data_IF_237652809091
#
_entry.id   IF_237652809091
#
_cell.length_a   1.000
_cell.length_b   1.000
_cell.length_c   1.000
_cell.angle_alpha   90.00
_cell.angle_beta   90.00
_cell.angle_gamma   90.00
#
_symmetry.space_group_name_H-M   'P 1'
#
loop_
_entity.id
_entity.type
_entity.pdbx_description
1 polymer ?
#
# COMPACT_ATOMS: atom_id res chain seq x y z
N UNK A 1 18.49 -22.51 -24.72
CA UNK A 1 18.25 -23.83 -23.84
C UNK A 1 17.01 -23.17 -23.07
N UNK A 2 16.03 -22.53 -22.63
CA UNK A 2 15.43 -22.24 -22.11
C UNK A 2 14.85 -22.69 -21.12
N UNK A 3 15.79 -23.24 -19.53
CA UNK A 3 15.47 -23.50 -18.50
C UNK A 3 14.21 -22.63 -17.92
N UNK A 4 12.83 -22.58 -18.11
CA UNK A 4 11.70 -21.96 -17.01
C UNK A 4 12.14 -20.83 -16.37
N UNK A 5 13.53 -20.80 -15.46
CA UNK A 5 14.11 -19.94 -14.67
C UNK A 5 14.32 -18.45 -15.69
N UNK A 6 13.68 -17.44 -15.76
CA UNK A 6 14.43 -16.16 -16.06
C UNK A 6 16.17 -15.91 -16.09
N UNK A 7 16.62 -15.48 -16.60
CA UNK A 7 18.18 -15.10 -16.32
C UNK A 7 18.61 -14.34 -15.65
N UNK A 8 17.34 -13.63 -14.77
CA UNK A 8 17.67 -12.65 -13.88
C UNK A 8 17.61 -13.40 -12.30
N UNK A 9 16.97 -14.35 -12.65
CA UNK A 9 16.54 -15.10 -11.58
C UNK A 9 17.47 -16.29 -10.84
N UNK A 10 18.55 -16.49 -11.86
CA UNK A 10 19.85 -17.27 -11.52
C UNK A 10 20.88 -17.01 -10.62
N UNK A 11 20.89 -15.69 -10.51
CA UNK A 11 21.98 -15.48 -9.97
C UNK A 11 21.87 -14.90 -8.54
N UNK A 12 20.24 -14.61 -8.07
CA UNK A 12 19.66 -14.88 -7.06
C UNK A 12 19.79 -15.75 -5.97
N UNK A 13 18.87 -16.89 -6.92
CA UNK A 13 19.24 -18.21 -6.49
C UNK A 13 20.92 -18.72 -5.93
N UNK A 14 22.06 -18.68 -6.63
CA UNK A 14 22.51 -18.96 -6.80
C UNK A 14 23.37 -18.07 -5.24
N UNK A 15 23.16 -16.67 -5.30
CA UNK A 15 24.17 -16.03 -3.95
C UNK A 15 23.34 -16.31 -3.21
N UNK A 16 22.09 -16.96 -3.13
CA UNK A 16 21.25 -17.27 -1.96
C UNK A 16 21.40 -18.85 -1.15
N UNK A 17 21.33 -19.76 -1.85
CA UNK A 17 21.84 -21.03 -1.58
C UNK A 17 23.45 -21.32 -1.71
N UNK A 18 23.83 -20.89 -2.65
CA UNK A 18 25.27 -21.12 -2.78
C UNK A 18 26.01 -22.39 -3.16
N UNK A 19 26.34 -23.10 -2.54
CA UNK A 19 26.66 -24.60 -2.90
C UNK A 19 25.83 -25.58 -2.96
N UNK A 20 24.87 -25.63 -2.23
CA UNK A 20 23.11 -26.11 -2.25
C UNK A 20 22.42 -26.08 -3.06
N UNK A 21 22.62 -25.04 -3.71
CA UNK A 21 21.60 -24.43 -5.42
C UNK A 21 21.30 -26.22 -6.11
N UNK A 22 22.35 -26.65 -6.32
CA UNK A 22 22.26 -27.98 -7.62
C UNK A 22 21.42 -28.51 -6.39
N UNK A 23 21.41 -29.29 -5.34
CA UNK A 23 20.81 -29.93 -3.99
C UNK A 23 18.97 -28.89 -4.11
N UNK A 24 19.26 -27.83 -3.81
CA UNK A 24 17.75 -27.63 -3.59
C UNK A 24 16.89 -27.56 -5.33
N UNK A 25 17.66 -27.63 -6.09
CA UNK A 25 17.07 -27.40 -7.30
C UNK A 25 16.57 -28.83 -7.76
N UNK A 26 17.22 -29.96 -7.54
CA UNK A 26 16.62 -31.14 -7.75
C UNK A 26 15.92 -32.23 -6.89
N UNK A 27 16.24 -31.53 -5.23
CA UNK A 27 15.47 -32.45 -4.48
C UNK A 27 14.45 -31.60 -3.88
N UNK A 28 14.03 -30.25 -4.03
CA UNK A 28 13.12 -29.81 -3.28
C UNK A 28 13.16 -27.90 -4.32
N UNK A 29 12.44 -28.17 -5.54
CA UNK A 29 12.71 -26.82 -5.97
C UNK A 29 11.35 -25.70 -5.56
N UNK A 30 10.70 -26.10 -5.33
CA UNK A 30 9.50 -25.22 -4.68
C UNK A 30 9.58 -24.63 -3.61
N UNK A 31 10.48 -25.26 -2.83
CA UNK A 31 11.61 -24.24 -1.70
C UNK A 31 12.03 -22.75 -2.36
N UNK A 32 12.17 -22.52 -3.74
CA UNK A 32 12.44 -21.43 -3.96
C UNK A 32 11.42 -20.08 -3.55
N UNK A 33 10.16 -20.70 -3.94
CA UNK A 33 9.05 -19.82 -3.82
C UNK A 33 9.29 -19.30 -2.41
N UNK A 34 9.41 -20.02 -1.57
CA UNK A 34 9.30 -19.79 0.00
C UNK A 34 10.71 -18.90 0.40
N UNK A 35 11.60 -19.21 0.09
CA UNK A 35 13.02 -18.58 0.02
C UNK A 35 13.15 -17.44 -0.80
N UNK A 36 13.05 -17.29 -1.34
CA UNK A 36 13.38 -16.39 -2.76
C UNK A 36 12.13 -15.11 -3.31
N UNK A 37 11.85 -14.05 -2.57
CA UNK A 37 10.95 -12.95 -3.31
C UNK A 37 11.10 -13.09 -4.88
N UNK A 38 9.91 -12.77 -5.36
CA UNK A 38 9.80 -12.71 -6.32
C UNK A 38 10.11 -13.62 -7.82
N UNK A 39 10.33 -14.72 -6.85
CA UNK A 39 10.04 -16.32 -7.87
C UNK A 39 8.68 -17.19 -7.50
N UNK A 40 8.12 -16.48 -9.10
CA UNK A 40 6.70 -17.72 -8.86
C UNK A 40 6.64 -18.60 -9.01
N UNK A 41 5.26 -19.73 -8.99
CA UNK A 41 5.11 -21.11 -8.99
C UNK A 41 5.29 -21.29 -10.26
N UNK A 42 4.84 -20.88 -11.63
CA UNK A 42 4.86 -20.78 -12.69
C UNK A 42 6.09 -20.96 -13.03
N UNK A 43 7.27 -20.56 -13.19
CA UNK A 43 8.28 -20.40 -13.35
C UNK A 43 9.09 -21.44 -12.52
N UNK A 44 9.30 -21.74 -11.17
CA UNK A 44 9.37 -22.90 -10.22
C UNK A 44 9.11 -24.42 -10.94
N UNK A 45 7.75 -24.46 -11.42
CA UNK A 45 6.99 -25.68 -11.52
C UNK A 45 7.53 -25.99 -12.86
N UNK A 46 7.57 -25.06 -13.66
CA UNK A 46 8.61 -25.12 -15.14
C UNK A 46 9.81 -26.14 -15.21
N UNK A 47 10.63 -25.73 -14.37
CA UNK A 47 11.93 -25.89 -14.12
C UNK A 47 11.71 -27.51 -13.30
N UNK A 48 10.71 -27.55 -12.08
CA UNK A 48 10.59 -28.91 -11.37
C UNK A 48 10.19 -30.18 -12.74
N UNK A 49 9.31 -29.45 -13.38
CA UNK A 49 8.66 -30.55 -14.64
C UNK A 49 9.67 -31.33 -15.36
N UNK A 50 10.44 -30.29 -15.64
CA UNK A 50 12.17 -30.70 -16.20
C UNK A 50 12.96 -31.42 -15.63
N UNK A 51 13.15 -31.05 -14.61
CA UNK A 51 14.14 -31.98 -13.54
C UNK A 51 13.54 -33.24 -13.38
N UNK A 52 11.99 -33.65 -13.64
CA UNK A 52 11.53 -35.02 -13.30
C UNK A 52 10.40 -35.03 -12.40
N UNK A 53 9.93 -34.05 -11.44
CA UNK A 53 9.25 -33.66 -10.80
C UNK A 53 7.68 -34.46 -11.16
N UNK A 54 6.67 -35.14 -10.43
CA UNK A 54 5.78 -35.91 -11.01
C UNK A 54 4.81 -35.19 -10.92
N UNK A 55 3.96 -34.78 -12.05
CA UNK A 55 2.65 -34.05 -11.87
C UNK A 55 1.55 -34.15 -10.41
N UNK A 56 2.00 -35.46 -9.24
CA UNK A 56 0.84 -35.23 -8.84
C UNK A 56 1.49 -35.42 -7.33
N UNK A 57 2.88 -35.04 -7.44
CA UNK A 57 3.71 -34.58 -6.28
C UNK A 57 3.20 -33.85 -5.26
N UNK A 58 3.82 -34.21 -3.99
CA UNK A 58 2.68 -33.92 -2.86
C UNK A 58 3.53 -31.90 -2.51
N UNK A 59 4.69 -31.92 -2.63
CA UNK A 59 5.07 -30.56 -2.93
C UNK A 59 4.65 -29.71 -3.62
N UNK A 60 4.37 -30.37 -5.18
CA UNK A 60 3.64 -29.49 -6.41
C UNK A 60 2.48 -29.20 -6.07
N UNK A 61 1.81 -29.84 -5.35
CA UNK A 61 0.55 -29.62 -4.70
C UNK A 61 0.51 -28.57 -3.81
N UNK A 62 1.49 -28.47 -2.83
CA UNK A 62 1.48 -27.75 -1.72
C UNK A 62 1.62 -26.54 -2.62
N UNK A 63 2.73 -26.40 -2.92
CA UNK A 63 2.98 -25.17 -3.90
C UNK A 63 2.17 -24.47 -4.37
N UNK A 64 1.81 -25.58 -4.95
CA UNK A 64 0.26 -24.90 -6.31
C UNK A 64 -0.49 -24.15 -5.57
N UNK A 65 -1.22 -24.70 -4.49
CA UNK A 65 -2.37 -24.38 -3.24
C UNK A 65 -2.04 -23.26 -2.73
N UNK A 66 -0.59 -23.02 -2.33
CA UNK A 66 -0.39 -21.24 -1.75
C UNK A 66 -0.51 -20.71 -2.55
N UNK A 67 0.35 -21.11 -4.04
CA UNK A 67 0.80 -19.75 -4.94
C UNK A 67 -1.06 -19.27 -5.65
N UNK A 68 -1.54 -20.68 -5.82
CA UNK A 68 -3.22 -19.80 -6.12
C UNK A 68 -4.11 -18.93 -5.29
N UNK A 69 -3.87 -19.07 -3.82
CA UNK A 69 -4.63 -18.79 -2.80
C UNK A 69 -3.81 -17.13 -2.61
N UNK A 70 -2.38 -17.17 -2.67
CA UNK A 70 -1.23 -15.83 -3.03
C UNK A 70 -1.77 -15.34 -4.16
N UNK A 71 -2.09 -15.79 -5.32
CA UNK A 71 -2.65 -15.13 -6.88
C UNK A 71 -3.89 -14.47 -6.38
N UNK A 72 -5.00 -15.33 -6.24
CA UNK A 72 -6.30 -14.51 -5.86
C UNK A 72 -6.02 -13.73 -5.08
N UNK A 73 -5.73 -13.24 -3.81
CA UNK A 73 -5.25 -12.15 -3.21
C UNK A 73 -4.78 -11.08 -3.56
N UNK A 74 -3.79 -11.30 -4.10
CA UNK A 74 -3.84 -10.05 -5.42
C UNK A 74 -4.32 -9.71 -6.73
N UNK A 75 -5.14 -10.77 -6.98
CA UNK A 75 -6.29 -10.10 -7.86
C UNK A 75 -7.20 -9.81 -7.51
N UNK A 76 -7.80 -9.95 -6.21
CA UNK A 76 -8.92 -9.06 -5.48
C UNK A 76 -8.75 -8.07 -4.57
N UNK A 77 -7.28 -7.85 -4.17
CA UNK A 77 -6.77 -6.79 -3.24
C UNK A 77 -7.43 -7.51 -1.87
N UNK A 78 -7.51 -8.44 -1.56
CA UNK A 78 -8.36 -9.16 -0.31
C UNK A 78 -7.03 -9.83 0.20
N UNK A 79 -6.99 -10.20 1.81
CA UNK A 79 -6.09 -10.49 2.16
C UNK A 79 -6.14 -12.59 2.93
N UNK A 80 -7.58 -12.81 2.32
CA UNK A 80 -7.80 -14.22 2.51
C UNK A 80 -9.25 -14.44 1.14
N UNK A 81 -9.26 -15.68 0.73
CA UNK A 81 -10.30 -15.91 0.33
C UNK A 81 -11.09 -16.81 0.88
N UNK A 82 -12.56 -17.22 0.77
CA UNK A 82 -13.17 -18.13 0.81
C UNK A 82 -13.09 -19.88 -0.15
N UNK A 83 -13.38 -20.57 0.21
CA UNK A 83 -13.01 -22.26 0.09
C UNK A 83 -13.43 -22.13 -1.45
N UNK A 84 -14.40 -21.49 -1.96
CA UNK A 84 -15.04 -22.10 -3.29
C UNK A 84 -13.86 -21.72 -3.89
N UNK A 85 -14.12 -20.20 -4.18
CA UNK A 85 -13.12 -19.05 -4.88
C UNK A 85 -11.59 -19.74 -4.89
N UNK A 86 -11.42 -19.84 -3.61
CA UNK A 86 -9.93 -20.72 -3.92
C UNK A 86 -9.97 -22.07 -4.63
N UNK A 87 -10.75 -22.84 -4.32
CA UNK A 87 -10.13 -24.12 -5.05
C UNK A 87 -10.69 -24.08 -6.42
N UNK A 88 -11.54 -23.01 -7.45
CA UNK A 88 -11.57 -22.78 -8.07
C UNK A 88 -10.57 -22.15 -9.16
N UNK A 89 -9.44 -21.46 -7.90
CA UNK A 89 -8.46 -20.76 -9.05
C UNK A 89 -7.22 -21.97 -9.04
N UNK A 90 -7.35 -22.90 -7.65
CA UNK A 90 -6.48 -24.07 -8.11
C UNK A 90 -6.62 -24.94 -9.16
N UNK A 91 -7.33 -25.10 -9.13
CA UNK A 91 -8.20 -25.88 -9.91
C UNK A 91 -7.68 -25.13 -11.59
N UNK A 92 -7.74 -23.90 -12.07
CA UNK A 92 -7.24 -23.18 -13.37
C UNK A 92 -5.85 -23.64 -13.57
N UNK A 93 -5.22 -23.65 -12.40
CA UNK A 93 -4.06 -23.94 -11.97
C UNK A 93 -3.07 -24.96 -12.06
N UNK A 94 -3.32 -26.36 -11.74
CA UNK A 94 -3.28 -27.47 -11.42
C UNK A 94 -4.72 -28.19 -12.14
N UNK A 95 -5.26 -28.62 -12.99
CA UNK A 95 -6.40 -28.82 -13.56
C UNK A 95 -6.60 -30.78 -13.12
N UNK A 96 -5.14 -30.96 -13.56
CA UNK A 96 -4.75 -32.26 -13.33
C UNK A 96 -4.94 -33.14 -11.75
N UNK A 97 -5.04 -32.37 -10.87
CA UNK A 97 -5.00 -32.75 -9.43
C UNK A 97 -6.16 -33.20 -9.27
N UNK A 98 -6.39 -34.48 -8.37
CA UNK A 98 -7.71 -35.03 -8.06
C UNK A 98 -8.18 -34.31 -6.67
N UNK A 99 -9.11 -34.08 -6.33
CA UNK A 99 -9.96 -33.59 -5.09
C UNK A 99 -9.32 -33.72 -3.83
N UNK A 100 -9.09 -35.65 -3.73
CA UNK A 100 -8.66 -35.83 -2.33
C UNK A 100 -7.31 -35.26 -2.57
N UNK A 101 -6.28 -35.59 -3.63
CA UNK A 101 -5.02 -34.70 -3.40
C UNK A 101 -5.08 -33.42 -2.94
N UNK A 102 -5.97 -32.65 -3.74
CA UNK A 102 -6.28 -31.55 -2.98
C UNK A 102 -6.45 -30.78 -1.76
N UNK A 103 -7.09 -31.84 -1.24
CA UNK A 103 -7.88 -31.59 0.15
C UNK A 103 -6.76 -31.94 1.38
N UNK A 104 -6.39 -33.03 1.19
CA UNK A 104 -4.93 -34.07 1.70
C UNK A 104 -3.80 -32.96 1.71
N UNK A 105 -3.62 -32.59 0.65
CA UNK A 105 -2.10 -31.42 0.92
C UNK A 105 -2.59 -30.20 1.43
N UNK A 106 -4.01 -29.54 1.34
CA UNK A 106 -4.35 -28.16 1.97
C UNK A 106 -4.08 -28.69 3.57
N UNK A 107 -5.08 -29.77 4.06
CA UNK A 107 -4.62 -30.10 5.23
C UNK A 107 -3.23 -30.08 5.94
N UNK A 108 -2.09 -30.62 5.11
CA UNK A 108 -0.74 -30.53 5.59
C UNK A 108 -0.33 -29.04 5.75
N UNK A 109 -0.51 -27.95 5.06
CA UNK A 109 -0.35 -27.02 4.83
C UNK A 109 -0.89 -25.76 5.61
N UNK A 110 -2.17 -26.11 6.23
CA UNK A 110 -3.12 -25.52 7.57
C UNK A 110 -2.40 -25.53 8.56
N UNK A 111 -2.30 -24.29 9.32
CA UNK A 111 -1.71 -23.69 10.61
C UNK A 111 0.21 -23.79 10.26
N UNK A 112 0.44 -23.95 9.03
CA UNK A 112 1.76 -23.59 8.59
C UNK A 112 2.22 -22.64 7.72
N UNK A 113 1.22 -22.66 6.45
CA UNK A 113 1.39 -21.43 5.56
C UNK A 113 0.20 -21.18 5.34
N UNK A 114 -1.26 -21.94 5.37
CA UNK A 114 -2.30 -21.36 5.26
C UNK A 114 -2.96 -21.26 6.29
N UNK A 115 -3.40 -19.86 7.07
CA UNK A 115 -4.41 -19.98 8.20
C UNK A 115 -5.67 -20.50 7.76
N UNK A 116 -6.61 -20.83 8.58
CA UNK A 116 -8.18 -20.95 8.02
C UNK A 116 -8.61 -20.47 9.44
N UNK A 117 -9.64 -19.40 8.90
CA UNK A 117 -10.60 -18.84 9.81
C UNK A 117 -12.14 -19.10 9.38
N UNK A 118 -12.81 -20.37 9.72
CA UNK A 118 -14.02 -20.20 9.83
C UNK A 118 -13.96 -20.72 8.02
N UNK A 119 -14.58 -20.35 7.37
CA UNK A 119 -14.38 -20.20 5.42
C UNK A 119 -13.67 -19.43 4.95
N UNK A 120 -12.57 -18.94 5.78
CA UNK A 120 -11.73 -17.68 5.49
C UNK A 120 -10.62 -18.88 5.01
N UNK A 121 -9.61 -18.45 4.20
CA UNK A 121 -7.93 -18.97 3.97
C UNK A 121 -7.41 -17.67 3.76
N UNK A 122 -6.04 -17.76 4.10
CA UNK A 122 -5.34 -16.29 4.49
C UNK A 122 -4.06 -17.12 4.40
N UNK A 123 -3.26 -16.90 3.44
CA UNK A 123 -1.95 -16.63 3.08
C UNK A 123 -1.24 -16.32 4.71
N UNK A 124 -0.24 -17.55 5.24
CA UNK A 124 -0.03 -16.81 6.38
C UNK A 124 0.22 -15.83 6.93
N UNK A 125 1.28 -14.93 5.76
CA UNK A 125 2.15 -13.77 6.05
C UNK A 125 1.11 -12.72 6.15
N UNK A 126 0.08 -12.85 4.97
CA UNK A 126 -0.88 -11.31 5.16
C UNK A 126 -2.00 -11.62 6.77
N UNK A 127 -2.39 -12.97 7.25
CA UNK A 127 -2.69 -12.92 8.24
C UNK A 127 -1.96 -12.88 9.72
N UNK A 128 -0.93 -12.96 9.56
CA UNK A 128 0.18 -12.21 10.67
C UNK A 128 0.30 -10.77 10.45
N UNK A 129 0.31 -10.15 9.24
CA UNK A 129 0.35 -8.87 8.82
C UNK A 129 -0.69 -8.29 9.64
N UNK A 130 -1.95 -8.55 9.46
CA UNK A 130 -3.29 -8.30 9.90
C UNK A 130 -2.97 -8.29 11.49
N UNK A 131 -3.01 -9.38 12.21
CA UNK A 131 -3.18 -9.53 13.59
C UNK A 131 -1.40 -8.61 14.05
N UNK A 132 -0.92 -8.46 13.69
CA UNK A 132 0.05 -7.65 13.76
C UNK A 132 -0.33 -5.81 13.77
N UNK A 133 -0.72 -5.82 12.71
CA UNK A 133 -1.49 -4.47 12.62
C UNK A 133 -2.30 -4.45 14.44
N UNK A 134 -3.49 -4.87 14.22
CA UNK A 134 -4.55 -4.84 15.18
C UNK A 134 -3.60 -5.15 16.26
N UNK A 135 -2.92 -5.48 16.83
CA UNK A 135 -1.67 -5.48 18.07
C UNK A 135 -1.45 -4.55 18.44
N UNK A 136 -0.85 -3.89 17.04
CA UNK A 136 -0.13 -3.03 18.02
C UNK A 136 -1.09 -1.28 17.74
N UNK A 137 -1.86 -1.35 17.06
CA UNK A 137 -3.03 -0.28 17.24
C UNK A 137 -3.70 -0.46 18.75
N UNK A 138 -4.08 -1.45 18.68
CA UNK A 138 -4.62 -1.63 20.24
C UNK A 138 -3.98 -1.35 21.51
N UNK A 139 -2.47 -1.29 21.42
CA UNK A 139 -1.64 -0.48 22.25
C UNK A 139 -1.36 0.58 22.02
N UNK A 140 -1.26 1.37 20.78
CA UNK A 140 -1.19 2.52 20.85
C UNK A 140 -2.87 3.45 21.25
N UNK A 141 -4.20 3.00 21.21
CA UNK A 141 -5.28 3.36 21.92
C UNK A 141 -5.26 2.90 23.29
N UNK A 142 -4.49 2.45 23.68
CA UNK A 142 -4.18 2.39 25.25
C UNK A 142 -3.59 2.71 26.06
N UNK A 143 -2.97 4.01 25.08
CA UNK A 143 -1.26 4.54 25.98
C UNK A 143 -2.34 5.58 26.11
N UNK A 144 -1.91 6.49 27.55
CA UNK A 144 -2.45 7.75 27.56
C UNK A 144 -1.60 8.80 27.23
N UNK A 145 -2.44 9.61 26.52
CA UNK A 145 -1.39 11.16 26.07
C UNK A 145 -1.19 11.82 27.43
N UNK A 146 0.05 13.05 27.75
CA UNK A 146 -0.33 13.94 28.18
C UNK A 146 -1.18 14.86 27.48
N UNK A 147 -2.22 14.89 28.54
CA UNK A 147 -3.00 16.43 28.48
C UNK A 147 -2.80 17.66 28.68
N UNK A 148 -2.84 18.11 27.69
CA UNK A 148 -2.23 19.48 27.36
C UNK A 148 -3.52 20.69 27.49
N UNK A 149 -3.93 21.81 28.64
CA UNK A 149 -4.66 22.29 28.34
C UNK A 149 -5.01 23.37 26.63
N UNK A 150 -6.21 23.18 26.80
CA UNK A 150 -6.69 23.51 25.73
C UNK A 150 -6.37 24.84 24.88
N UNK A 151 -6.49 25.62 26.04
CA UNK A 151 -5.87 27.12 26.22
C UNK A 151 -4.15 27.33 25.21
N UNK A 152 -3.94 26.79 26.05
CA UNK A 152 -2.53 26.72 25.09
C UNK A 152 -2.13 25.80 23.38
N UNK A 153 -3.07 25.18 23.44
CA UNK A 153 -3.22 24.68 22.46
C UNK A 153 -3.93 25.69 21.32
N UNK A 154 -4.78 26.09 21.38
CA UNK A 154 -5.82 27.46 20.93
C UNK A 154 -4.28 28.54 20.67
N UNK A 155 -3.33 28.89 21.67
CA UNK A 155 -2.54 30.08 21.58
C UNK A 155 -1.75 29.67 19.99
N UNK A 156 -1.25 28.16 20.29
CA UNK A 156 -0.31 27.47 19.02
C UNK A 156 -1.06 27.34 18.28
N UNK A 157 -1.87 26.95 18.00
CA UNK A 157 -2.80 27.35 16.73
C UNK A 157 -2.69 28.40 16.02
N UNK A 158 -3.91 29.49 16.97
CA UNK A 158 -3.18 31.23 16.63
C UNK A 158 -1.98 31.56 16.02
N UNK A 159 -1.05 31.58 16.73
CA UNK A 159 0.11 31.93 16.89
C UNK A 159 0.54 31.09 15.23
N UNK A 160 0.22 29.85 14.72
CA UNK A 160 0.17 28.99 13.79
C UNK A 160 -0.40 29.82 12.57
N UNK A 161 -1.45 30.20 12.27
CA UNK A 161 -2.27 30.96 11.46
C UNK A 161 -1.59 32.30 11.21
N UNK A 162 -1.14 33.33 12.22
CA UNK A 162 -0.51 34.25 12.13
C UNK A 162 1.25 34.07 11.14
N UNK A 163 1.40 32.93 11.56
CA UNK A 163 3.14 32.58 10.83
C UNK A 163 2.68 32.23 9.29
N UNK A 164 1.08 31.49 9.25
CA UNK A 164 1.42 30.93 7.59
C UNK A 164 0.27 32.19 6.81
N UNK A 165 -0.13 33.00 7.37
CA UNK A 165 -1.45 34.20 6.86
C UNK A 165 -2.55 33.74 6.39
N UNK A 166 -3.04 32.46 7.05
CA UNK A 166 -4.56 31.77 6.80
C UNK A 166 -5.49 31.48 7.42
N UNK A 167 -6.22 30.92 8.06
CA UNK A 167 -7.42 30.76 9.49
C UNK A 167 -8.16 29.58 8.73
N UNK A 168 -7.70 28.40 10.25
CA UNK A 168 -8.58 27.78 9.92
C UNK A 168 -9.55 27.47 10.32
N UNK A 169 -10.61 26.44 9.83
CA UNK A 169 -11.94 26.32 9.99
C UNK A 169 -11.98 25.49 10.86
N UNK A 170 -13.41 25.36 11.78
CA UNK A 170 -13.30 24.10 13.06
C UNK A 170 -12.81 23.24 13.08
N UNK A 171 -13.22 22.40 11.65
CA UNK A 171 -12.65 20.70 12.03
C UNK A 171 -11.43 20.66 11.55
N UNK A 172 -10.36 21.66 11.06
CA UNK A 172 -9.28 21.81 10.53
C UNK A 172 -8.19 21.99 12.10
N UNK A 173 -9.16 22.82 13.09
CA UNK A 173 -8.60 23.15 14.57
C UNK A 173 -8.79 21.90 15.28
N UNK A 174 -10.17 21.36 15.19
CA UNK A 174 -10.31 19.77 15.60
C UNK A 174 -9.40 19.08 15.61
N UNK A 175 -8.50 18.54 13.90
CA UNK A 175 -8.05 17.44 13.33
C UNK A 175 -6.61 18.44 14.60
N UNK A 176 -6.05 19.57 14.40
CA UNK A 176 -4.78 19.72 15.43
C UNK A 176 -4.66 19.05 16.47
N UNK A 177 -6.14 19.59 17.27
CA UNK A 177 -6.69 19.53 18.96
C UNK A 177 -6.41 16.86 19.19
N UNK A 178 -7.07 16.89 18.18
CA UNK A 178 -7.72 15.59 18.22
C UNK A 178 -5.72 15.05 18.33
N UNK A 179 -5.30 15.36 17.49
CA UNK A 179 -4.43 14.87 16.90
C UNK A 179 -3.15 14.49 18.24
N UNK A 180 -3.19 15.75 18.97
CA UNK A 180 -2.51 15.88 20.27
C UNK A 180 -2.27 15.18 21.05
N UNK A 181 -4.62 14.83 21.36
CA UNK A 181 -4.67 13.94 22.22
C UNK A 181 -5.08 12.54 21.98
N UNK A 182 -4.92 12.11 21.11
CA UNK A 182 -4.50 10.56 20.51
C UNK A 182 -3.38 10.30 20.74
N UNK A 183 -2.81 9.06 20.93
CA UNK A 183 -1.74 8.84 20.37
C UNK A 183 -1.58 8.10 18.94
N UNK A 184 -2.60 7.45 18.57
CA UNK A 184 -2.79 7.51 16.77
C UNK A 184 -3.99 8.04 16.24
N UNK A 185 -3.64 8.82 14.94
CA UNK A 185 -4.91 9.21 14.35
C UNK A 185 -4.84 9.19 12.86
N UNK A 186 -6.42 9.19 12.15
CA UNK A 186 -6.58 9.39 10.60
C UNK A 186 -6.92 10.57 10.36
N UNK A 187 -6.15 10.82 9.27
CA UNK A 187 -6.67 12.23 8.95
C UNK A 187 -7.19 12.28 7.46
N UNK A 188 -8.24 11.89 6.64
CA UNK A 188 -9.00 11.71 5.84
C UNK A 188 -9.44 12.79 5.11
N UNK A 189 -9.91 12.49 3.86
CA UNK A 189 -10.46 13.80 2.93
C UNK A 189 -9.96 13.73 1.37
N UNK A 190 -10.91 14.33 0.64
CA UNK A 190 -10.39 14.36 -1.03
C UNK A 190 -9.78 15.14 -1.24
N UNK A 191 -9.14 15.54 -2.63
CA UNK A 191 -8.27 16.16 -3.01
C UNK A 191 -8.69 17.42 -2.33
N UNK A 192 -7.76 18.68 -2.54
CA UNK A 192 -8.29 19.94 -2.10
C UNK A 192 -9.08 20.76 -0.98
N UNK A 193 -8.99 19.30 -0.43
CA UNK A 193 -9.70 19.51 1.21
C UNK A 193 -8.71 20.08 2.22
N UNK A 194 -7.39 20.35 1.71
CA UNK A 194 -6.56 21.11 2.74
C UNK A 194 -5.62 20.23 3.66
N UNK A 195 -5.55 18.80 3.51
CA UNK A 195 -4.78 17.48 4.15
C UNK A 195 -3.71 18.27 4.45
N UNK A 196 -2.84 18.44 3.28
CA UNK A 196 -1.52 19.43 3.40
C UNK A 196 -0.95 20.07 4.29
N UNK A 197 -2.10 21.19 4.18
CA UNK A 197 -1.91 22.53 4.95
C UNK A 197 -2.02 22.16 6.55
N UNK A 198 -3.17 21.20 6.98
CA UNK A 198 -3.15 20.84 7.86
C UNK A 198 -2.36 19.98 8.62
N UNK A 199 -1.54 18.79 7.96
CA UNK A 199 -0.54 18.51 8.23
C UNK A 199 0.73 19.63 8.62
N UNK A 200 1.25 20.53 7.99
CA UNK A 200 1.94 21.45 8.12
C UNK A 200 1.82 22.08 9.90
N UNK A 201 0.36 22.52 9.99
CA UNK A 201 -0.22 23.26 11.09
C UNK A 201 0.24 22.31 12.29
N UNK A 202 -0.54 21.29 12.00
CA UNK A 202 0.22 19.57 13.05
C UNK A 202 1.48 19.82 13.47
N UNK A 203 2.59 19.70 12.55
CA UNK A 203 4.04 19.42 12.47
C UNK A 203 4.57 20.97 13.39
N UNK A 204 4.22 21.93 13.14
CA UNK A 204 4.52 23.14 13.45
C UNK A 204 4.03 23.32 15.04
N UNK A 205 2.98 23.30 15.03
CA UNK A 205 2.39 23.05 16.85
C UNK A 205 3.14 21.99 17.84
N UNK A 206 2.89 20.55 17.08
CA UNK A 206 3.44 19.55 17.62
C UNK A 206 5.50 19.94 18.01
N UNK A 207 6.03 20.39 17.08
CA UNK A 207 7.35 20.84 17.46
C UNK A 207 7.83 22.26 18.50
N UNK A 208 6.51 22.62 18.21
CA UNK A 208 6.30 23.97 19.29
C UNK A 208 6.11 23.46 20.73
N UNK A 209 5.69 22.55 21.25
CA UNK A 209 5.52 21.77 22.27
C UNK A 209 6.53 20.60 22.40
N UNK A 210 7.04 19.77 21.54
CA UNK A 210 7.90 18.62 21.89
C UNK A 210 9.43 19.01 21.04
N UNK A 211 10.20 20.08 21.25
CA UNK A 211 11.61 20.35 20.50
C UNK A 211 12.56 19.17 20.14
N UNK A 212 12.59 18.47 21.41
CA UNK A 212 13.58 17.49 21.15
C UNK A 212 12.56 16.14 20.43
N UNK A 213 11.54 15.76 20.32
CA UNK A 213 11.09 14.78 19.58
C UNK A 213 11.33 14.68 18.45
N UNK A 214 12.25 13.48 17.95
CA UNK A 214 12.18 13.04 16.56
C UNK A 214 11.15 12.72 15.76
N UNK A 215 10.59 13.09 14.45
CA UNK A 215 9.73 13.14 13.48
C UNK A 215 10.40 12.35 12.24
N UNK A 216 9.13 10.76 12.24
CA UNK A 216 9.86 10.10 10.72
C UNK A 216 8.47 10.37 9.85
N UNK A 217 8.93 11.27 8.82
CA UNK A 217 8.29 11.69 7.39
C UNK A 217 8.47 10.67 6.30
N UNK A 218 7.26 9.78 6.26
CA UNK A 218 7.19 8.99 4.75
C UNK A 218 5.58 8.76 4.54
N UNK A 219 6.56 8.24 2.88
CA UNK A 219 5.12 8.01 1.67
C UNK A 219 5.16 6.48 1.15
N UNK A 220 4.97 6.56 0.75
CA UNK A 220 4.74 5.11 -0.01
C UNK A 220 5.67 5.05 -1.53
N UNK A 221 5.46 6.39 -1.76
CA UNK A 221 6.04 6.82 -3.26
C UNK A 221 7.11 7.62 -3.36
N UNK A 222 8.45 7.68 -4.27
CA UNK A 222 9.22 9.13 -3.85
C UNK A 222 8.81 10.33 -4.60
N UNK A 223 7.92 10.24 -5.05
CA UNK A 223 7.26 11.54 -5.66
C UNK A 223 6.26 12.37 -4.62
N UNK A 224 5.44 11.15 -3.83
CA UNK A 224 4.62 11.74 -2.50
C UNK A 224 5.72 11.98 -1.11
N UNK A 225 6.58 11.60 -1.09
CA UNK A 225 7.99 12.09 -0.05
C UNK A 225 8.38 13.01 -0.34
N UNK A 226 9.15 13.35 -1.68
CA UNK A 226 9.66 14.34 -2.31
C UNK A 226 8.27 15.79 -2.06
N UNK A 227 6.84 15.59 -2.33
CA UNK A 227 5.96 16.51 -1.92
C UNK A 227 5.82 16.93 -0.76
N UNK A 228 5.92 15.92 -0.11
CA UNK A 228 5.62 15.77 1.24
C UNK A 228 6.68 16.82 2.53
N UNK A 229 8.19 16.52 1.93
CA UNK A 229 9.35 17.34 1.67
C UNK A 229 9.46 18.67 1.69
N UNK A 230 8.79 18.95 0.68
CA UNK A 230 8.62 20.21 -0.25
C UNK A 230 7.59 21.05 0.38
N UNK A 231 6.70 20.68 1.27
CA UNK A 231 5.30 21.44 2.14
C UNK A 231 5.78 21.32 3.67
N UNK A 232 6.28 20.60 4.21
CA UNK A 232 6.64 20.63 5.70
C UNK A 232 8.03 21.43 5.88
N UNK A 233 9.40 21.35 4.50
CA UNK A 233 10.65 21.73 4.64
C UNK A 233 11.28 20.74 6.20
N UNK A 234 10.80 19.64 5.66
CA UNK A 234 10.90 18.85 7.15
C UNK A 234 11.80 17.11 5.81
N UNK A 235 12.32 16.41 6.30
CA UNK A 235 13.34 15.83 5.36
C UNK A 235 11.84 14.22 5.35
N UNK A 236 11.33 13.76 3.90
CA UNK A 236 10.38 12.85 3.90
C UNK A 236 11.30 11.88 3.34
N UNK A 237 10.95 10.68 3.29
CA UNK A 237 11.55 9.96 2.49
C UNK A 237 10.62 8.62 2.26
N UNK A 238 10.71 7.31 1.20
CA UNK A 238 10.07 6.71 1.61
C UNK A 238 10.22 5.48 2.74
N UNK A 239 8.91 4.66 2.71
CA UNK A 239 8.95 3.65 3.73
C UNK A 239 10.02 2.89 3.50
N UNK A 240 10.47 2.10 2.08
CA UNK A 240 11.16 1.14 1.95
C UNK A 240 12.60 2.25 1.65
N UNK A 241 12.56 3.40 2.21
CA UNK A 241 14.36 3.86 2.27
C UNK A 241 14.67 4.25 3.84
N UNK A 242 13.37 4.58 4.74
CA UNK A 242 12.85 4.27 6.16
C UNK A 242 13.58 3.04 6.39
N UNK A 243 13.00 2.47 6.35
CA UNK A 243 13.27 0.59 6.60
C UNK A 243 14.34 0.22 6.10
N UNK A 244 15.19 1.35 5.09
CA UNK A 244 16.42 0.11 4.51
C UNK A 244 16.62 -0.71 3.99
N UNK A 245 15.48 -0.95 2.74
CA UNK A 245 15.57 -2.23 2.16
C UNK A 245 16.68 -2.14 1.24
N UNK A 246 17.27 -3.70 1.54
CA UNK A 246 18.42 -4.41 0.64
C UNK A 246 17.77 -5.00 -0.14
N UNK A 247 18.48 -4.61 -1.43
CA UNK A 247 18.11 -5.26 -2.85
C UNK A 247 18.91 -7.05 -2.67
N UNK A 248 19.60 -6.66 -2.59
CA UNK A 248 20.89 -8.02 -2.40
C UNK A 248 19.93 -9.37 -1.39
N UNK A 249 19.91 -8.58 -0.18
CA UNK A 249 19.31 -9.66 0.91
C UNK A 249 17.46 -9.65 0.41
N UNK A 250 17.13 -9.28 0.21
CA UNK A 250 15.37 -8.54 -0.12
C UNK A 250 15.00 -8.61 1.12
N UNK A 251 15.58 -7.99 2.32
CA UNK A 251 14.75 -7.60 3.68
C UNK A 251 15.32 -6.09 3.79
N UNK A 252 14.50 -5.64 5.20
CA UNK A 252 14.61 -4.95 5.77
C UNK A 252 15.44 -4.96 6.93
N UNK A 253 16.33 -3.44 6.66
CA UNK A 253 17.28 -3.54 8.07
C UNK A 253 17.08 -3.53 9.40
N UNK A 254 16.07 -2.50 9.42
CA UNK A 254 15.29 -1.51 10.16
C UNK A 254 13.95 -2.53 10.68
N UNK A 255 13.95 -2.95 12.13
CA UNK A 255 12.74 -4.21 12.84
C UNK A 255 12.70 -4.08 14.18
N UNK A 256 12.33 -4.97 14.52
CA UNK A 256 12.13 -5.12 16.21
C UNK A 256 13.63 -4.86 17.21
N UNK A 257 14.21 -5.86 16.69
CA UNK A 257 15.85 -5.68 16.80
C UNK A 257 16.35 -4.38 16.84
N UNK A 258 16.39 -4.29 15.40
CA UNK A 258 16.94 -2.48 15.20
C UNK A 258 15.68 -2.12 15.04
N UNK A 259 14.85 -1.02 15.84
CA UNK A 259 13.73 0.41 15.88
C UNK A 259 14.46 1.30 15.10
N UNK A 260 13.51 2.08 14.62
CA UNK A 260 13.61 3.47 14.28
C UNK A 260 13.92 4.48 15.49
N UNK A 261 14.29 5.40 15.16
CA UNK A 261 15.27 5.87 16.41
C UNK A 261 14.58 7.37 15.88
N UNK A 262 12.83 7.41 16.42
CA UNK A 262 11.71 8.18 15.92
C UNK A 262 11.17 8.69 16.67
N UNK A 263 10.13 9.24 17.35
CA UNK A 263 8.76 9.68 18.17
C UNK A 263 7.43 9.60 17.61
N UNK A 264 7.64 10.79 16.92
CA UNK A 264 6.41 10.70 16.31
C UNK A 264 6.62 10.06 14.46
N UNK A 265 5.82 8.97 14.07
CA UNK A 265 5.28 8.97 12.56
C UNK A 265 4.45 9.53 11.40
N UNK A 266 4.87 10.07 10.62
CA UNK A 266 3.34 10.58 9.97
C UNK A 266 3.66 10.13 8.61
N UNK A 267 2.65 9.08 8.18
CA UNK A 267 2.57 8.54 6.74
C UNK A 267 2.06 9.14 5.63
N UNK A 268 2.53 9.68 4.71
CA UNK A 268 1.37 10.72 3.75
C UNK A 268 0.77 9.48 2.54
N UNK A 269 -0.10 9.33 1.73
CA UNK A 269 -0.47 8.38 0.87
C UNK A 269 -0.97 7.24 1.34
N UNK A 270 -1.93 7.15 2.74
CA UNK A 270 -1.84 5.66 3.49
C UNK A 270 -2.45 4.77 2.03
N UNK A 271 -3.38 5.29 1.55
CA UNK A 271 -4.39 4.58 1.12
C UNK A 271 -3.73 3.58 0.20
N UNK A 272 -2.62 4.09 -0.29
CA UNK A 272 -1.53 2.82 -1.08
C UNK A 272 -0.73 1.97 -0.64
N UNK A 273 -0.73 2.06 1.10
CA UNK A 273 -0.14 0.83 1.85
C UNK A 273 -0.62 -0.08 2.09
N UNK A 274 -0.07 -1.31 1.69
CA UNK A 274 -0.73 -2.73 2.20
C UNK A 274 0.26 -2.95 3.43
N UNK A 275 -1.18 -4.02 3.82
CA UNK A 275 -0.62 -5.02 4.95
C UNK A 275 0.36 -5.39 5.68
N UNK A 276 1.18 -6.17 4.69
CA UNK A 276 2.80 -6.75 4.39
C UNK A 276 3.25 -5.01 4.68
N UNK A 277 3.68 -4.47 4.03
CA UNK A 277 4.51 -2.90 4.37
C UNK A 277 4.29 -2.38 5.35
N UNK A 278 2.87 -2.11 5.56
CA UNK A 278 2.74 -1.27 6.94
C UNK A 278 2.95 -2.37 7.95
N UNK A 279 2.93 -3.51 8.14
CA UNK A 279 3.23 -4.28 9.28
C UNK A 279 4.84 -4.12 9.93
N UNK A 280 5.85 -4.46 8.57
CA UNK A 280 6.86 -4.14 8.56
C UNK A 280 7.49 -2.99 9.05
N UNK A 281 6.61 -1.64 8.66
CA UNK A 281 7.21 -0.40 9.34
C UNK A 281 6.81 -0.48 10.80
N UNK A 282 4.93 -1.20 11.24
CA UNK A 282 4.96 -1.04 12.74
C UNK A 282 6.08 -1.69 13.54
N UNK A 283 6.61 -3.15 12.68
CA UNK A 283 7.66 -3.91 13.40
C UNK A 283 9.15 -2.88 14.36
N UNK A 284 9.23 -2.38 13.06
CA UNK A 284 10.35 -1.57 13.06
C UNK A 284 10.23 0.03 13.93
N UNK A 285 8.94 0.22 14.49
CA UNK A 285 8.47 1.26 15.38
C UNK A 285 8.50 0.69 16.86
N UNK A 286 9.50 0.44 17.19
CA UNK A 286 9.84 0.18 18.67
C UNK A 286 9.98 1.58 19.64
N UNK A 287 10.37 2.16 19.25
CA UNK A 287 10.08 3.70 20.07
C UNK A 287 9.12 4.46 19.78
N UNK A 288 8.35 4.69 18.70
CA UNK A 288 7.49 5.75 17.93
C UNK A 288 6.10 5.46 19.15
N UNK A 289 5.79 6.82 19.65
CA UNK A 289 4.17 6.46 20.63
C UNK A 289 3.49 7.42 20.23
N UNK A 290 3.61 7.79 18.97
CA UNK A 290 2.16 8.54 18.48
C UNK A 290 2.32 8.72 16.31
N UNK A 291 1.19 8.26 16.10
CA UNK A 291 1.30 7.88 14.83
C UNK A 291 -0.03 9.04 13.78
N UNK A 292 0.37 9.66 12.44
CA UNK A 292 -0.14 10.51 12.33
C UNK A 292 -0.24 9.34 10.81
N UNK A 293 -1.59 9.32 10.56
CA UNK A 293 -1.74 8.75 8.97
C UNK A 293 -2.47 9.59 7.96
N UNK A 294 -2.82 9.53 6.92
CA UNK A 294 -2.86 10.25 6.18
C UNK A 294 -3.17 9.92 4.35
N UNK A 295 -4.24 9.98 4.26
CA UNK A 295 -4.82 9.24 3.09
C UNK A 295 -5.95 10.19 2.51
N UNK A 296 -6.54 9.16 1.67
CA UNK A 296 -7.80 8.95 0.65
C UNK A 296 -8.43 7.87 0.85
N UNK A 297 -9.50 7.54 1.72
CA UNK A 297 -10.64 6.48 1.37
C UNK A 297 -11.33 5.79 0.16
N UNK A 298 -11.31 7.05 -0.69
CA UNK A 298 -12.22 7.09 -1.84
C UNK A 298 -10.75 7.24 -3.42
N UNK A 299 -9.31 7.36 -2.59
CA UNK A 299 -8.52 6.53 -4.02
C UNK A 299 -8.42 5.32 -4.29
N UNK A 300 -7.74 4.64 -5.60
CA UNK A 300 -7.44 3.24 -5.18
C UNK A 300 -6.88 3.00 -4.02
N UNK A 301 -7.32 1.38 -3.68
CA UNK A 301 -6.41 0.93 -2.47
C UNK A 301 -5.16 0.58 -3.00
N UNK A 302 -4.04 -0.24 -2.10
CA UNK A 302 -2.90 -0.60 -2.58
C UNK A 302 -2.91 -1.75 -3.64
N UNK A 303 -1.86 -1.75 -4.21
CA UNK A 303 -1.68 -2.99 -5.63
C UNK A 303 -1.23 -4.07 -4.88
N UNK A 304 -0.81 -4.26 -3.60
CA UNK A 304 -0.65 -5.57 -2.57
C UNK A 304 -2.12 -6.16 -1.89
N UNK A 305 -2.23 -6.82 -1.27
CA UNK A 305 -3.44 -7.23 -0.64
C UNK A 305 -3.51 -6.33 0.60
N UNK A 306 -4.44 -6.17 1.22
CA UNK A 306 -5.11 -5.61 2.23
C UNK A 306 -5.51 -4.43 1.91
N UNK A 307 -6.39 -3.59 1.89
CA UNK A 307 -7.07 -2.30 2.31
C UNK A 307 -6.93 -1.45 4.00
N UNK A 308 -5.50 -1.36 4.43
CA UNK A 308 -5.47 -0.93 5.65
C UNK A 308 -6.17 0.27 5.82
N UNK A 309 -6.12 1.28 5.31
CA UNK A 309 -6.82 2.61 5.69
C UNK A 309 -8.22 2.43 6.14
N UNK A 310 -8.83 1.69 4.66
CA UNK A 310 -10.29 1.29 4.99
C UNK A 310 -11.05 0.67 6.53
N UNK A 311 -9.89 -0.49 6.20
CA UNK A 311 -10.32 -1.28 7.93
C UNK A 311 -9.95 -0.68 9.04
N UNK A 312 -9.06 0.09 9.41
CA UNK A 312 -8.92 1.27 10.10
C UNK A 312 -10.32 1.99 10.36
N UNK A 313 -10.30 2.70 9.45
CA UNK A 313 -11.17 3.61 9.63
C UNK A 313 -12.98 2.55 10.67
N UNK A 314 -12.89 1.13 9.62
CA UNK A 314 -14.18 0.43 10.62
C UNK A 314 -13.96 -0.29 11.09
N UNK A 315 -12.84 -0.06 12.02
CA UNK A 315 -12.29 -0.33 13.28
C UNK A 315 -12.37 0.29 14.63
N UNK A 316 -13.04 1.81 14.07
CA UNK A 316 -13.18 2.78 14.78
C UNK A 316 -11.90 3.44 15.44
N UNK A 317 -10.60 3.33 14.79
CA UNK A 317 -9.63 3.89 14.78
C UNK A 317 -9.99 5.45 14.96
N UNK A 318 -9.47 6.32 16.10
CA UNK A 318 -9.75 8.04 16.00
C UNK A 318 -9.61 8.57 14.35
N UNK A 319 -10.34 8.96 13.94
CA UNK A 319 -10.33 9.82 12.69
C UNK A 319 -10.82 10.82 12.38
N UNK A 320 -10.23 11.74 11.45
CA UNK A 320 -11.13 13.37 11.34
C UNK A 320 -10.82 13.34 9.81
N UNK A 321 -12.50 13.28 9.09
CA UNK A 321 -12.44 13.70 7.80
C UNK A 321 -12.53 15.38 7.32
N UNK A 322 -11.57 15.97 6.35
CA UNK A 322 -12.26 17.08 6.04
C UNK A 322 -13.25 17.02 5.06
N UNK A 323 -13.70 17.88 4.56
CA UNK A 323 -15.15 18.07 4.13
C UNK A 323 -15.23 19.04 3.20
N UNK A 324 -14.38 20.57 3.68
CA UNK A 324 -14.19 21.67 2.64
C UNK A 324 -13.58 21.29 1.43
N UNK A 325 -13.90 21.37 0.63
CA UNK A 325 -12.92 21.96 -0.78
C UNK A 325 -12.56 23.03 -1.16
N UNK A 326 -10.92 23.59 -0.71
CA UNK A 326 -11.16 24.82 -0.83
C UNK A 326 -10.42 24.79 -2.14
N UNK A 327 -10.01 23.94 -3.49
CA UNK A 327 -9.44 24.08 -4.56
C UNK A 327 -10.59 23.79 -5.66
N UNK A 328 -11.57 24.46 -5.63
CA UNK A 328 -12.86 24.85 -6.63
C UNK A 328 -12.33 25.80 -7.19
N UNK A 329 -12.15 25.69 -9.04
CA UNK A 329 -12.51 26.24 -9.74
C UNK A 329 -13.90 26.05 -9.70
N UNK A 330 -14.91 27.13 -9.72
CA UNK A 330 -16.23 26.91 -10.34
C UNK A 330 -16.32 26.09 -11.18
N UNK A 331 -16.79 25.44 -12.07
CA UNK A 331 -17.29 24.92 -13.32
C UNK A 331 -16.34 24.05 -13.65
N UNK A 332 -15.14 23.60 -13.13
CA UNK A 332 -14.05 22.49 -13.69
C UNK A 332 -14.80 21.18 -13.47
N UNK A 333 -14.89 20.05 -14.75
CA UNK A 333 -15.55 19.24 -15.19
C UNK A 333 -14.87 18.55 -14.85
N UNK A 334 -13.40 18.30 -14.38
CA UNK A 334 -12.43 17.46 -13.62
C UNK A 334 -13.07 17.32 -12.40
N UNK A 335 -13.42 18.22 -11.55
CA UNK A 335 -13.84 18.10 -10.74
C UNK A 335 -15.24 17.37 -10.48
N UNK A 336 -16.09 17.65 -11.41
CA UNK A 336 -17.40 17.09 -11.39
C UNK A 336 -17.32 15.94 -11.47
N UNK A 337 -16.58 15.11 -12.96
CA UNK A 337 -16.30 13.75 -13.14
C UNK A 337 -16.10 13.24 -12.19
N UNK A 338 -15.60 13.75 -11.42
CA UNK A 338 -14.57 13.08 -10.10
C UNK A 338 -15.47 12.60 -8.75
N UNK A 339 -16.43 13.81 -8.58
CA UNK A 339 -17.20 13.27 -7.99
C UNK A 339 -18.46 12.64 -8.20
N UNK A 340 -18.65 12.59 -9.19
CA UNK A 340 -19.72 11.39 -10.01
C UNK A 340 -18.90 10.16 -9.96
N UNK A 341 -17.72 9.82 -10.61
CA UNK A 341 -17.27 8.17 -10.38
C UNK A 341 -17.10 8.05 -8.81
N UNK A 342 -16.95 8.60 -8.04
CA UNK A 342 -16.96 8.68 -6.56
C UNK A 342 -18.04 8.15 -5.70
N UNK A 343 -19.62 8.82 -6.33
CA UNK A 343 -20.57 8.72 -5.93
C UNK A 343 -21.33 7.02 -6.74
N UNK A 344 -20.59 6.68 -7.83
CA UNK A 344 -20.93 5.66 -8.67
C UNK A 344 -22.59 6.64 -9.39
N UNK A 345 -22.58 7.87 -9.90
CA UNK A 345 -23.43 8.53 -10.63
C UNK A 345 -22.74 8.96 -11.86
N UNK A 346 -22.22 8.40 -12.83
CA UNK A 346 -21.35 9.27 -13.79
C UNK A 346 -22.90 8.49 -15.03
N UNK A 347 -23.20 9.77 -16.18
CA UNK A 347 -24.11 10.30 -16.94
C UNK A 347 -22.76 10.42 -17.95
N UNK A 348 -23.00 9.69 -19.54
CA UNK A 348 -22.56 10.11 -20.09
C UNK A 348 -22.10 12.05 -21.55
N UNK A 349 -23.25 12.28 -20.54
CA UNK A 349 -23.30 13.52 -20.57
C UNK A 349 -21.85 14.74 -20.07
N UNK A 350 -21.48 13.94 -19.14
CA UNK A 350 -20.13 14.55 -18.57
C UNK A 350 -19.19 14.77 -19.51
N UNK A 351 -18.70 13.43 -20.03
CA UNK A 351 -18.17 13.35 -20.96
C UNK A 351 -18.33 14.76 -22.99
N UNK A 352 -19.15 15.21 -22.82
CA UNK A 352 -19.32 16.22 -23.84
C UNK A 352 -19.26 17.48 -23.08
N UNK A 353 -19.48 17.83 -21.86
CA UNK A 353 -19.70 19.95 -22.33
C UNK A 353 -18.82 20.29 -20.99
N UNK A 354 -17.36 19.69 -21.02
CA UNK A 354 -16.76 20.37 -19.73
C UNK A 354 -15.45 21.09 -20.83
N UNK A 355 -15.04 22.29 -20.56
CA UNK A 355 -13.98 22.36 -21.56
C UNK A 355 -12.16 22.08 -20.97
N UNK A 356 -12.41 21.12 -19.70
CA UNK A 356 -10.71 20.52 -19.41
C UNK A 356 -10.99 19.56 -19.63
N UNK A 357 -12.04 18.37 -19.78
CA UNK A 357 -12.35 17.31 -20.13
C UNK A 357 -12.63 16.90 -21.79
N UNK A 358 -12.01 16.06 -21.95
CA UNK A 358 -12.05 15.79 -23.98
C UNK A 358 -12.30 14.09 -23.61
N UNK A 359 -13.37 13.69 -24.11
CA UNK A 359 -13.37 12.37 -24.47
C UNK A 359 -13.34 11.88 -25.88
N UNK A 360 -12.53 10.59 -26.16
CA UNK A 360 -12.34 10.11 -27.51
C UNK A 360 -12.61 8.63 -27.44
N UNK A 361 -13.51 8.45 -28.33
CA UNK A 361 -13.55 6.80 -28.75
C UNK A 361 -12.25 6.76 -29.86
N UNK A 362 -11.66 5.15 -29.27
CA UNK A 362 -10.72 4.86 -30.11
C UNK A 362 -10.77 3.57 -30.25
N UNK A 363 -10.33 3.12 -31.51
CA UNK A 363 -10.64 1.36 -31.27
C UNK A 363 -8.92 0.89 -30.40
N UNK A 364 -9.11 0.03 -29.75
CA UNK A 364 -7.98 -0.97 -29.21
C UNK A 364 -6.74 -0.90 -29.37
N UNK A 365 -6.83 -0.97 -30.96
CA UNK A 365 -5.44 -0.99 -31.84
C UNK A 365 -4.75 0.51 -32.02
N UNK A 366 -5.26 1.28 -31.65
CA UNK A 366 -5.00 2.94 -32.52
C UNK A 366 -4.92 3.52 -31.00
N UNK A 367 -5.32 3.13 -29.82
CA UNK A 367 -4.89 3.84 -28.91
C UNK A 367 -3.59 4.47 -28.61
N UNK A 368 -2.38 3.56 -28.87
CA UNK A 368 -1.01 4.24 -29.07
C UNK A 368 -0.66 5.40 -29.52
N UNK A 369 -1.48 5.28 -30.90
CA UNK A 369 -1.29 6.48 -31.74
C UNK A 369 -2.03 7.60 -31.49
N UNK A 370 -3.33 7.14 -30.95
CA UNK A 370 -4.00 8.91 -30.59
C UNK A 370 -3.13 9.54 -29.35
N UNK A 371 -3.03 8.55 -28.61
CA UNK A 371 -2.21 9.10 -27.29
C UNK A 371 -0.95 9.92 -27.87
N UNK A 372 0.03 9.44 -28.25
CA UNK A 372 1.28 10.08 -29.36
C UNK A 372 0.75 11.39 -29.58
N UNK A 373 -0.69 11.30 -30.37
CA UNK A 373 -0.86 12.55 -31.50
C UNK A 373 -1.19 13.69 -30.46
N UNK A 374 -1.71 13.25 -29.17
CA UNK A 374 -2.44 14.36 -27.91
C UNK A 374 -1.26 14.56 -27.61
N UNK A 375 -0.32 14.26 -27.25
CA UNK A 375 1.20 14.30 -26.79
C UNK A 375 2.28 15.31 -27.23
N UNK A 376 2.16 14.79 -28.82
CA UNK A 376 2.86 15.82 -29.85
C UNK A 376 1.77 17.33 -30.05
N UNK A 377 0.62 17.08 -29.80
CA UNK A 377 -0.06 18.52 -29.93
C UNK A 377 0.14 19.63 -28.66
N UNK A 378 -0.10 18.86 -27.64
CA UNK A 378 0.47 19.32 -26.69
C UNK A 378 2.22 20.30 -26.21
N UNK A 379 3.17 19.53 -26.70
CA UNK A 379 3.96 20.05 -26.75
C UNK A 379 4.25 21.08 -28.07
N UNK A 380 3.60 21.12 -28.85
CA UNK A 380 3.59 22.19 -30.20
C UNK A 380 2.51 23.18 -29.66
N UNK A 381 1.48 23.28 -28.75
CA UNK A 381 1.42 23.95 -28.15
C UNK A 381 2.09 24.78 -26.67
N UNK A 382 3.01 24.37 -26.31
CA UNK A 382 4.20 24.93 -25.90
C UNK A 382 3.89 24.38 -24.38
N UNK A 383 3.58 22.86 -24.36
CA UNK A 383 3.81 22.82 -22.80
C UNK A 383 4.85 21.50 -23.10
N UNK A 384 5.55 21.86 -21.78
CA UNK A 384 6.85 20.65 -21.14
C UNK A 384 6.40 19.32 -21.38
N UNK A 385 7.32 18.37 -21.51
CA UNK A 385 7.30 16.76 -21.13
C UNK A 385 6.87 16.78 -19.88
N UNK A 386 7.34 17.65 -18.71
CA UNK A 386 6.66 17.64 -17.36
C UNK A 386 5.25 18.06 -17.15
N UNK A 387 4.73 18.61 -18.18
CA UNK A 387 3.51 18.87 -17.72
C UNK A 387 2.50 18.05 -18.47
N UNK A 388 3.05 17.19 -19.04
CA UNK A 388 1.86 16.00 -19.54
C UNK A 388 2.02 14.58 -19.21
N UNK A 389 1.36 14.19 -18.61
CA UNK A 389 1.29 12.41 -17.62
C UNK A 389 0.39 12.27 -18.63
N UNK A 390 0.83 10.54 -19.03
CA UNK A 390 -0.15 9.15 -19.66
C UNK A 390 -0.13 8.28 -18.51
N UNK A 391 -1.55 7.90 -18.73
CA UNK A 391 -1.93 6.71 -17.29
C UNK A 391 -2.17 5.90 -18.23
N UNK A 392 -2.04 5.03 -17.91
CA UNK A 392 -2.67 3.42 -18.61
C UNK A 392 -3.05 2.41 -17.61
N UNK A 393 -4.01 1.58 -17.48
CA UNK A 393 -3.81 0.47 -16.62
C UNK A 393 -2.59 -0.68 -17.26
N UNK A 394 -2.20 -1.51 -16.27
CA UNK A 394 -1.79 -2.43 -16.39
C UNK A 394 -2.33 -3.88 -17.41
N UNK A 395 -1.45 -3.84 -18.31
CA UNK A 395 -2.05 -5.39 -18.32
C UNK A 395 -1.42 -6.30 -17.76
N UNK A 396 -1.27 -7.38 -17.33
CA UNK A 396 -0.98 -8.77 -16.41
C UNK A 396 -1.09 -9.72 -16.94
#
# INVERSE_FOLDING_TARGET
>A
MGNGISTRNLPLIQNFYKEKTLDVLQNDPYRLIDDIEGIGFKSVDELAMKTGVEPLDDKRIQAGILASLIDLCFQTGSTYSDYESFYHHFRRMLPECPDDLFAKNLDKIIANKVIQEEDRYYPRDLYESETMIAEKFERYLKQSTQSIEDSVIDEKIKRTEELQGITYDEIQKNAIKKFLEESALILTGGPGTGKTTIVQAILKVYRSLYPDEKIGLVAPTGRAAKRLSELTKLEASTIHRLLKWDISTNAFSMNCDHPLDIDLLVIDEFSMVDSLLFSKLLDACGHVHKILLIGDEQQLPSVSPGNVLKDMLLSGIPHICLQTIYRQEEGSGIVALSHDIRNDHYDSRVFQNYRDIHFTVCPNKDVAQCVQAIVKKAVEEGYDASDVQVLAPMYR
#
